data_IF_251796085940
#
_entry.id   IF_251796085940
#
_cell.length_a   1.000
_cell.length_b   1.000
_cell.length_c   1.000
_cell.angle_alpha   90.00
_cell.angle_beta   90.00
_cell.angle_gamma   90.00
#
_symmetry.space_group_name_H-M   'P 1'
#
loop_
_entity.id
_entity.type
_entity.pdbx_description
1 polymer ?
#
# COMPACT_ATOMS: atom_id res chain seq x y z
N UNK A 1 18.37 -5.44 -19.67
CA UNK A 1 16.76 -5.92 -19.19
C UNK A 1 16.26 -5.60 -18.41
N UNK A 2 17.39 -5.16 -16.84
CA UNK A 2 16.75 -4.79 -15.32
C UNK A 2 16.06 -3.25 -15.81
N UNK A 3 16.84 -2.42 -16.73
CA UNK A 3 15.95 -1.12 -16.94
C UNK A 3 14.75 -1.06 -17.97
N UNK A 4 14.24 -2.63 -18.45
CA UNK A 4 12.95 -2.46 -19.24
C UNK A 4 12.39 -2.99 -18.60
N UNK A 5 12.67 -3.72 -17.58
CA UNK A 5 11.51 -4.32 -16.27
C UNK A 5 11.25 -2.97 -15.76
N UNK A 6 12.00 -1.71 -15.64
CA UNK A 6 12.37 -0.75 -14.09
C UNK A 6 10.75 0.39 -15.35
N UNK A 7 11.31 0.51 -16.19
CA UNK A 7 10.42 1.14 -17.40
C UNK A 7 8.55 1.19 -17.42
N UNK A 8 8.87 -0.61 -17.60
CA UNK A 8 7.47 -1.21 -17.50
C UNK A 8 6.79 -1.47 -16.20
N UNK A 9 7.47 -1.26 -15.30
CA UNK A 9 6.51 -1.43 -13.90
C UNK A 9 6.04 -0.15 -13.30
N UNK A 10 6.88 1.14 -13.86
CA UNK A 10 6.69 2.18 -14.02
C UNK A 10 5.27 3.07 -15.09
N UNK A 11 5.25 2.44 -16.20
CA UNK A 11 4.30 2.58 -16.63
C UNK A 11 3.11 1.48 -16.56
N UNK A 12 3.01 0.55 -16.11
CA UNK A 12 1.88 -0.47 -15.17
C UNK A 12 1.14 0.19 -14.34
N UNK A 13 2.22 1.02 -13.47
CA UNK A 13 1.85 1.77 -12.02
C UNK A 13 1.27 2.72 -12.46
N UNK A 14 1.21 3.62 -13.73
CA UNK A 14 0.44 4.45 -14.03
C UNK A 14 -0.40 4.21 -14.45
N UNK A 15 -0.85 3.56 -15.56
CA UNK A 15 -1.74 2.91 -16.14
C UNK A 15 -3.25 2.41 -15.13
N UNK A 16 -2.72 1.78 -13.73
CA UNK A 16 -3.16 1.46 -12.84
C UNK A 16 -3.64 2.61 -12.35
N UNK A 17 -2.70 3.98 -11.83
CA UNK A 17 -3.28 5.06 -10.79
C UNK A 17 -4.30 5.80 -11.64
N UNK A 18 -4.03 5.87 -13.25
CA UNK A 18 -4.54 6.54 -14.25
C UNK A 18 -5.59 6.25 -15.36
N UNK A 19 -6.43 5.51 -14.81
CA UNK A 19 -7.39 4.88 -15.64
C UNK A 19 -8.00 5.27 -17.21
N UNK A 20 -7.67 6.80 -16.55
CA UNK A 20 -8.68 7.50 -17.76
C UNK A 20 -7.42 8.00 -19.08
N UNK A 21 -6.53 7.41 -18.83
CA UNK A 21 -5.33 7.43 -19.90
C UNK A 21 -5.32 6.52 -21.32
N UNK A 22 -5.80 5.26 -20.80
CA UNK A 22 -6.34 4.43 -21.73
C UNK A 22 -4.99 3.78 -22.00
N UNK A 23 -4.27 3.67 -21.38
CA UNK A 23 -2.72 2.97 -22.00
C UNK A 23 -2.77 1.22 -21.92
N UNK A 24 -2.66 0.95 -22.81
CA UNK A 24 -2.72 -0.37 -22.89
C UNK A 24 -1.42 -1.24 -22.75
N UNK A 25 -1.27 -2.52 -22.40
CA UNK A 25 0.06 -3.07 -21.90
C UNK A 25 0.42 -3.30 -22.73
N UNK A 26 0.48 -3.79 -24.20
CA UNK A 26 1.05 -3.54 -25.14
C UNK A 26 1.92 -2.31 -25.65
N UNK A 27 1.00 -1.18 -25.51
CA UNK A 27 1.61 0.19 -25.84
C UNK A 27 2.76 0.49 -24.28
N UNK A 28 2.44 0.15 -23.44
CA UNK A 28 3.77 0.34 -21.86
C UNK A 28 4.63 -0.55 -22.55
N UNK A 29 4.47 -2.15 -23.03
CA UNK A 29 5.43 -2.58 -23.52
C UNK A 29 6.46 -1.82 -24.72
N UNK A 30 5.97 -1.12 -25.90
CA UNK A 30 6.51 -0.82 -26.78
C UNK A 30 7.25 0.55 -26.41
N UNK A 31 6.85 1.33 -25.80
CA UNK A 31 7.51 2.12 -25.26
C UNK A 31 8.63 1.80 -24.21
N UNK A 32 8.62 0.52 -23.38
CA UNK A 32 9.55 0.26 -22.38
C UNK A 32 10.80 -0.47 -23.53
N UNK A 33 10.13 -1.06 -24.60
CA UNK A 33 11.16 -1.46 -25.51
C UNK A 33 12.24 -0.40 -26.01
N UNK A 34 11.60 0.55 -26.95
CA UNK A 34 11.69 1.52 -27.52
C UNK A 34 12.99 2.22 -26.45
N UNK A 35 12.07 2.54 -25.78
CA UNK A 35 12.98 3.70 -24.70
C UNK A 35 14.49 2.99 -24.03
N UNK A 36 14.37 1.63 -23.82
CA UNK A 36 15.82 1.04 -23.41
C UNK A 36 16.68 0.42 -24.66
N UNK A 37 16.13 0.33 -25.93
CA UNK A 37 16.71 -0.24 -26.85
C UNK A 37 17.79 1.34 -27.68
N UNK A 38 17.16 2.42 -27.05
CA UNK A 38 17.61 3.74 -27.51
C UNK A 38 18.61 3.95 -26.48
N UNK A 39 18.16 3.72 -25.32
CA UNK A 39 19.43 3.40 -23.71
C UNK A 39 20.35 3.09 -24.23
N UNK A 40 20.19 1.60 -24.41
CA UNK A 40 21.17 0.74 -24.59
C UNK A 40 21.80 0.90 -25.96
N UNK A 41 21.66 1.57 -27.41
CA UNK A 41 22.70 2.10 -28.05
C UNK A 41 23.19 3.18 -27.48
N UNK A 42 23.20 4.24 -26.90
CA UNK A 42 23.39 5.35 -26.69
C UNK A 42 24.73 5.15 -25.64
N UNK A 43 24.45 3.81 -24.60
CA UNK A 43 25.41 2.96 -23.39
C UNK A 43 26.71 2.47 -24.27
N UNK A 44 26.11 1.81 -25.21
CA UNK A 44 27.28 1.26 -26.55
C UNK A 44 28.22 2.42 -27.16
N UNK A 45 27.63 3.21 -27.25
CA UNK A 45 28.38 4.42 -27.72
C UNK A 45 28.95 5.29 -27.00
N UNK A 46 28.60 5.58 -26.08
CA UNK A 46 29.42 6.27 -24.88
C UNK A 46 30.63 5.44 -24.51
N UNK A 47 30.60 4.13 -24.58
CA UNK A 47 31.06 2.64 -23.86
C UNK A 47 32.46 2.79 -24.73
N UNK A 48 32.27 2.94 -26.19
CA UNK A 48 33.45 3.11 -28.07
C UNK A 48 34.24 4.28 -27.48
N UNK A 49 33.66 5.49 -26.68
CA UNK A 49 34.49 6.71 -26.12
C UNK A 49 35.48 6.59 -24.90
N UNK A 50 34.61 5.80 -23.97
CA UNK A 50 35.62 6.43 -22.74
C UNK A 50 36.07 4.72 -22.34
N UNK A 51 35.91 3.30 -23.29
CA UNK A 51 36.09 2.73 -23.12
C UNK A 51 35.34 1.63 -22.25
N UNK A 52 35.57 0.15 -22.19
CA UNK A 52 34.86 -0.98 -21.45
C UNK A 52 35.61 -0.98 -20.57
N UNK A 53 34.86 -1.52 -18.75
CA UNK A 53 33.37 -1.28 -18.41
C UNK A 53 32.83 0.00 -18.27
N UNK A 54 32.12 0.69 -18.55
CA UNK A 54 31.49 2.41 -18.50
C UNK A 54 31.43 2.54 -16.95
N UNK A 55 32.08 3.28 -16.28
CA UNK A 55 31.75 3.74 -15.04
C UNK A 55 30.51 4.50 -14.75
N UNK A 56 30.07 4.34 -13.77
CA UNK A 56 28.88 4.88 -13.88
C UNK A 56 27.55 4.04 -14.68
N UNK A 57 27.57 3.30 -15.43
CA UNK A 57 26.79 3.09 -16.47
C UNK A 57 24.88 3.05 -16.25
N UNK A 58 24.67 2.86 -14.99
CA UNK A 58 23.42 3.38 -14.52
C UNK A 58 23.04 4.28 -14.33
N UNK A 59 24.01 5.30 -14.01
CA UNK A 59 23.87 6.90 -14.17
C UNK A 59 23.73 7.65 -15.15
N UNK A 60 24.64 6.72 -16.30
CA UNK A 60 24.90 7.28 -17.48
C UNK A 60 23.97 6.66 -18.55
N UNK A 61 23.39 5.65 -18.47
CA UNK A 61 21.76 5.24 -18.82
C UNK A 61 20.62 5.71 -18.36
N UNK A 62 20.59 6.39 -17.41
CA UNK A 62 18.76 6.40 -16.86
C UNK A 62 18.14 7.91 -17.26
N UNK A 63 19.58 8.62 -17.65
CA UNK A 63 18.75 10.05 -18.08
C UNK A 63 18.13 9.43 -19.86
N UNK A 64 19.22 8.89 -20.28
CA UNK A 64 18.66 8.52 -21.82
C UNK A 64 17.47 7.89 -21.65
N UNK A 65 17.13 7.12 -20.99
CA UNK A 65 16.08 6.02 -21.11
C UNK A 65 14.86 7.15 -20.79
N UNK A 66 14.84 7.87 -19.32
CA UNK A 66 14.00 9.01 -19.16
C UNK A 66 13.26 9.77 -19.99
N UNK A 67 14.35 10.48 -20.80
CA UNK A 67 14.29 11.74 -21.88
C UNK A 67 13.49 10.81 -22.99
N UNK A 68 13.52 9.72 -23.55
CA UNK A 68 13.34 8.90 -24.22
C UNK A 68 11.58 7.96 -24.12
N UNK A 69 11.17 7.73 -22.63
CA UNK A 69 10.27 7.76 -22.50
C UNK A 69 9.16 8.25 -22.21
N UNK A 70 9.30 10.02 -21.30
CA UNK A 70 8.96 11.05 -21.58
C UNK A 70 8.68 11.09 -23.15
N UNK A 71 9.16 11.17 -24.04
CA UNK A 71 8.80 12.05 -25.02
C UNK A 71 7.80 11.12 -25.88
N UNK A 72 8.10 9.34 -25.70
CA UNK A 72 7.61 8.39 -26.29
C UNK A 72 5.79 8.60 -25.88
N UNK A 73 5.96 9.16 -24.51
CA UNK A 73 4.77 9.02 -23.34
C UNK A 73 3.90 10.43 -23.90
N UNK A 74 4.85 11.51 -24.19
CA UNK A 74 4.21 12.53 -24.64
C UNK A 74 3.68 13.09 -25.82
N UNK A 75 4.24 12.02 -27.08
CA UNK A 75 3.71 12.04 -28.86
C UNK A 75 2.23 11.28 -28.67
N UNK A 76 2.57 9.88 -27.82
CA UNK A 76 1.65 9.66 -27.56
C UNK A 76 -0.19 9.57 -26.75
N UNK A 77 0.19 10.73 -25.63
CA UNK A 77 -0.85 11.25 -25.38
C UNK A 77 -1.20 12.41 -24.73
N UNK A 78 0.28 13.50 -25.13
CA UNK A 78 0.18 14.91 -24.76
C UNK A 78 -0.92 15.52 -25.44
N UNK A 79 -1.68 15.10 -26.40
CA UNK A 79 -3.01 15.51 -26.66
C UNK A 79 -3.98 15.31 -26.09
N UNK A 80 -4.05 14.30 -25.42
CA UNK A 80 -5.22 13.78 -24.15
C UNK A 80 -4.98 14.53 -23.41
N UNK A 81 -3.91 14.94 -22.70
CA UNK A 81 -3.46 15.25 -21.92
C UNK A 81 -3.98 17.00 -21.79
N UNK A 82 -3.78 17.49 -22.74
CA UNK A 82 -3.95 18.88 -23.34
C UNK A 82 -5.79 19.20 -23.38
N UNK A 83 -6.35 18.24 -23.42
CA UNK A 83 -7.75 18.43 -23.66
C UNK A 83 -8.31 17.98 -22.47
N UNK A 84 -7.81 17.15 -21.43
CA UNK A 84 -9.10 16.84 -20.29
C UNK A 84 -8.13 17.31 -18.91
N UNK A 85 -9.34 18.39 -18.55
CA UNK A 85 -7.75 18.98 -17.05
C UNK A 85 -8.42 17.93 -16.22
N UNK A 86 -9.11 17.16 -16.33
CA UNK A 86 -9.09 15.52 -14.65
C UNK A 86 -7.99 15.06 -15.00
N UNK A 87 -7.58 14.42 -16.42
CA UNK A 87 -6.52 13.38 -16.68
C UNK A 87 -5.00 14.38 -16.45
N UNK A 88 -5.28 15.59 -16.20
CA UNK A 88 -4.06 15.90 -15.97
C UNK A 88 -3.34 16.40 -14.08
N UNK A 89 -4.89 16.40 -13.49
CA UNK A 89 -5.11 16.88 -11.88
C UNK A 89 -4.53 14.71 -11.39
N UNK A 90 -4.78 14.22 -12.63
CA UNK A 90 -4.80 12.50 -11.81
C UNK A 90 -3.12 12.60 -12.51
N UNK A 91 -2.81 12.78 -13.52
CA UNK A 91 -1.32 12.76 -13.55
C UNK A 91 -0.19 13.18 -12.70
N UNK A 92 -0.78 14.68 -12.42
CA UNK A 92 0.03 15.19 -11.51
C UNK A 92 -0.07 14.64 -9.89
N UNK A 93 -1.25 13.59 -9.49
CA UNK A 93 -1.35 12.79 -8.84
C UNK A 93 0.12 11.94 -8.35
N UNK A 94 -0.46 11.22 -9.52
CA UNK A 94 0.80 9.89 -10.30
C UNK A 94 2.22 10.54 -9.75
N UNK A 95 2.90 11.50 -10.38
CA UNK A 95 3.53 12.03 -10.16
C UNK A 95 4.02 12.67 -8.80
N UNK A 96 3.39 12.83 -7.98
CA UNK A 96 3.62 13.30 -6.65
C UNK A 96 4.10 12.41 -5.96
N UNK A 97 3.21 10.86 -6.21
CA UNK A 97 3.07 9.93 -5.52
C UNK A 97 4.86 9.10 -6.50
N UNK A 98 5.01 9.08 -7.18
CA UNK A 98 6.70 8.82 -7.85
C UNK A 98 7.50 9.34 -7.15
N UNK A 99 7.41 10.61 -6.68
CA UNK A 99 8.61 11.35 -6.23
C UNK A 99 8.58 11.07 -4.67
N UNK A 100 7.64 10.74 -3.95
CA UNK A 100 7.85 10.12 -2.45
C UNK A 100 8.94 9.24 -2.54
N UNK A 101 8.90 7.89 -3.13
CA UNK A 101 9.73 6.79 -3.29
C UNK A 101 11.73 7.28 -4.06
N UNK A 102 11.46 8.10 -4.95
CA UNK A 102 12.63 8.91 -5.55
C UNK A 102 13.59 10.05 -4.27
N UNK A 103 12.60 10.45 -3.41
CA UNK A 103 12.77 11.35 -2.61
C UNK A 103 13.70 10.22 -1.32
N UNK A 104 13.08 9.17 -1.04
CA UNK A 104 13.47 8.28 -0.06
C UNK A 104 14.79 8.04 -0.57
N UNK A 105 14.98 6.97 -1.68
CA UNK A 105 16.32 6.61 -2.28
C UNK A 105 17.67 8.05 -1.81
N UNK A 106 17.23 9.21 -1.80
CA UNK A 106 18.33 9.96 -1.17
C UNK A 106 18.21 10.11 -0.08
N UNK A 107 17.14 10.35 0.62
CA UNK A 107 17.13 10.44 1.99
C UNK A 107 17.55 9.59 2.76
N UNK A 108 17.68 8.19 2.63
CA UNK A 108 18.29 7.11 3.18
C UNK A 108 19.44 6.83 3.15
N UNK A 109 20.71 7.06 2.00
CA UNK A 109 21.80 7.53 2.03
C UNK A 109 22.73 8.37 2.66
N UNK A 110 22.19 9.81 2.52
CA UNK A 110 22.19 10.82 3.86
C UNK A 110 21.53 10.40 4.97
N UNK A 111 20.86 9.80 6.05
CA UNK A 111 20.78 8.96 6.83
C UNK A 111 21.53 7.86 6.91
N UNK A 112 21.90 6.84 6.41
CA UNK A 112 23.41 6.30 6.37
C UNK A 112 24.54 6.39 6.47
N UNK A 113 24.77 7.39 6.19
CA UNK A 113 26.14 8.34 6.44
C UNK A 113 26.13 9.04 7.45
N UNK A 114 25.66 9.56 8.46
CA UNK A 114 24.79 9.81 9.44
C UNK A 114 25.46 8.72 10.58
N UNK A 115 24.29 8.09 10.49
CA UNK A 115 24.29 6.31 11.26
C UNK A 115 25.41 6.15 11.53
N UNK A 116 26.50 5.71 10.01
CA UNK A 116 27.80 5.28 10.29
C UNK A 116 28.99 6.13 10.72
N UNK A 117 28.98 7.46 10.87
CA UNK A 117 29.53 8.45 11.85
C UNK A 117 29.38 8.31 13.17
N UNK A 118 28.37 8.05 13.95
CA UNK A 118 27.66 7.41 14.92
C UNK A 118 28.68 6.73 15.90
N UNK A 119 28.51 6.64 17.40
CA UNK A 119 29.11 5.64 17.96
C UNK A 119 28.03 4.60 18.28
N UNK A 120 28.30 3.74 19.00
CA UNK A 120 26.90 2.99 19.28
C UNK A 120 25.84 3.25 20.24
N UNK A 121 25.89 3.92 20.96
CA UNK A 121 24.81 5.07 21.39
C UNK A 121 24.37 6.05 20.76
N UNK A 122 25.13 6.60 19.58
CA UNK A 122 24.25 7.49 18.63
C UNK A 122 23.39 6.29 17.69
N UNK A 123 23.85 5.45 17.21
CA UNK A 123 23.58 4.68 16.52
C UNK A 123 21.98 4.30 16.70
N UNK A 124 21.94 4.46 18.34
CA UNK A 124 20.97 3.19 18.83
C UNK A 124 19.55 5.06 19.25
N UNK A 125 19.88 6.15 18.77
CA UNK A 125 19.17 7.16 19.03
C UNK A 125 18.94 7.42 17.95
N UNK A 126 19.72 7.20 16.74
CA UNK A 126 19.39 7.77 15.70
C UNK A 126 18.22 6.70 14.67
N UNK A 127 18.42 5.37 15.16
CA UNK A 127 17.72 4.75 14.65
C UNK A 127 16.23 4.60 15.16
N UNK A 128 15.47 5.79 15.85
CA UNK A 128 14.54 6.08 16.10
C UNK A 128 13.91 7.40 15.25
N UNK A 129 14.71 7.75 14.32
CA UNK A 129 14.67 8.92 13.15
C UNK A 129 13.66 7.95 12.50
N UNK A 130 14.32 6.65 11.71
CA UNK A 130 13.46 5.88 10.90
C UNK A 130 11.72 5.67 10.89
N UNK A 131 11.61 5.56 11.88
CA UNK A 131 9.95 6.02 12.44
C UNK A 131 9.39 7.33 11.63
N UNK A 132 10.07 8.25 12.12
CA UNK A 132 9.72 9.65 11.97
C UNK A 132 9.72 9.81 9.99
N UNK A 133 10.84 9.44 9.19
CA UNK A 133 11.19 9.12 8.11
C UNK A 133 10.13 7.93 7.34
N UNK A 134 9.45 7.00 8.34
CA UNK A 134 8.63 6.41 7.36
C UNK A 134 7.14 7.13 7.75
N UNK A 135 6.54 7.94 8.60
CA UNK A 135 5.94 8.59 8.77
C UNK A 135 5.20 9.72 7.89
N UNK A 136 6.35 10.15 7.79
CA UNK A 136 6.55 11.35 6.76
C UNK A 136 6.56 10.95 5.09
N UNK A 137 6.91 9.77 4.74
CA UNK A 137 6.56 9.48 3.84
C UNK A 137 5.11 8.40 3.27
N UNK A 138 4.76 7.98 4.50
CA UNK A 138 3.28 7.89 4.49
C UNK A 138 1.91 8.91 4.33
N UNK A 139 2.33 9.93 5.13
CA UNK A 139 1.74 11.15 4.79
C UNK A 139 1.64 11.91 3.53
N UNK A 140 2.99 12.09 3.00
CA UNK A 140 3.34 12.07 1.94
C UNK A 140 2.13 11.71 0.95
N UNK A 141 2.35 10.36 0.47
CA UNK A 141 1.40 9.58 -0.34
C UNK A 141 -0.07 9.60 0.17
N UNK A 142 -0.61 9.56 1.26
CA UNK A 142 -2.17 9.99 2.18
C UNK A 142 -2.78 11.17 1.63
N UNK A 143 -1.65 12.20 1.82
CA UNK A 143 -2.00 13.29 0.79
C UNK A 143 -2.53 13.47 -0.49
N UNK A 144 -1.15 13.26 -1.35
CA UNK A 144 -1.19 13.22 -2.81
C UNK A 144 -2.41 11.81 -3.42
N UNK A 145 -2.66 10.95 -2.60
CA UNK A 145 -3.60 9.70 -3.33
C UNK A 145 -5.18 10.09 -3.52
N UNK A 146 -5.36 10.87 -2.25
CA UNK A 146 -6.59 11.70 -1.84
C UNK A 146 -7.58 10.39 -1.85
N UNK A 147 -8.77 10.41 -2.69
CA UNK A 147 -10.10 9.45 -2.40
C UNK A 147 -9.67 8.14 -3.04
N UNK A 148 -8.75 7.84 -3.82
CA UNK A 148 -8.11 6.45 -4.56
C UNK A 148 -7.79 5.78 -3.49
N UNK A 149 -9.24 5.55 -2.74
CA UNK A 149 -8.56 4.25 -1.79
C UNK A 149 -7.93 2.71 -1.88
N UNK A 150 -8.17 2.31 -3.28
CA UNK A 150 -7.84 0.82 -3.27
C UNK A 150 -6.05 0.92 -3.39
N UNK A 151 -6.20 1.77 -3.60
CA UNK A 151 -4.44 1.80 -4.39
C UNK A 151 -3.46 2.21 -3.30
N UNK A 152 -4.00 3.04 -2.00
CA UNK A 152 -3.42 4.00 -1.33
C UNK A 152 -2.40 2.83 -0.14
N UNK A 153 -3.00 1.52 0.50
CA UNK A 153 -2.45 0.94 0.92
C UNK A 153 -0.67 0.17 0.74
N UNK A 154 -1.58 -0.47 -0.80
CA UNK A 154 0.03 -1.18 -1.30
C UNK A 154 0.92 -0.03 -1.85
N UNK A 155 0.59 1.36 -2.08
CA UNK A 155 1.73 2.05 -2.71
C UNK A 155 2.42 2.69 -1.54
N UNK A 156 1.84 2.82 -0.55
CA UNK A 156 2.23 2.52 0.75
C UNK A 156 3.40 2.18 1.68
N UNK A 157 3.24 0.67 1.31
CA UNK A 157 3.68 -0.59 1.63
C UNK A 157 4.43 -0.64 0.93
N UNK A 158 4.41 -0.58 -0.50
CA UNK A 158 5.66 -1.31 -1.47
C UNK A 158 6.90 0.04 -1.59
N UNK A 159 6.34 1.79 -1.53
CA UNK A 159 7.05 2.63 -1.80
C UNK A 159 7.64 3.33 -0.47
N UNK A 160 7.04 2.62 0.84
CA UNK A 160 7.50 3.33 2.44
C UNK A 160 8.70 2.31 2.81
N UNK A 161 7.45 1.30 3.49
CA UNK A 161 7.29 0.41 3.94
C UNK A 161 8.66 -0.94 3.80
N UNK A 162 8.73 -1.18 2.58
CA UNK A 162 9.51 -1.78 2.00
C UNK A 162 10.93 -1.28 1.84
N UNK A 163 11.08 0.13 1.23
CA UNK A 163 12.46 0.59 1.62
C UNK A 163 13.16 0.99 2.99
N UNK A 164 12.19 1.49 3.80
CA UNK A 164 12.43 1.46 5.51
C UNK A 164 13.35 0.21 5.93
N UNK A 165 12.29 -1.26 5.60
CA UNK A 165 12.79 -2.24 6.22
C UNK A 165 14.31 -2.37 5.36
N UNK A 166 14.47 -2.71 4.34
CA UNK A 166 15.63 -3.01 3.68
C UNK A 166 16.65 -1.76 4.14
N UNK A 167 16.46 -0.54 4.35
CA UNK A 167 17.67 0.50 5.04
C UNK A 167 17.31 -0.37 6.60
N UNK A 168 16.51 -0.45 7.55
CA UNK A 168 16.40 -1.13 8.77
C UNK A 168 17.66 -1.79 9.05
N UNK A 169 17.34 -3.47 7.49
CA UNK A 169 18.52 -4.12 7.56
C UNK A 169 19.83 -3.69 7.30
N UNK A 170 19.87 -2.70 6.68
CA UNK A 170 21.38 -2.54 6.34
C UNK A 170 22.03 -1.50 7.48
N UNK A 171 21.21 -0.45 8.07
CA UNK A 171 21.82 -0.06 9.62
C UNK A 171 22.15 -1.62 10.63
N UNK A 172 21.50 -2.65 10.45
CA UNK A 172 21.58 -3.61 11.51
C UNK A 172 23.15 -4.59 10.82
N UNK A 173 22.98 -4.51 9.86
CA UNK A 173 24.24 -5.17 8.60
C UNK A 173 25.66 -4.64 8.98
N UNK A 174 25.27 -3.08 9.11
CA UNK A 174 26.57 -1.98 9.63
C UNK A 174 26.98 -2.09 10.29
N UNK A 175 26.12 -2.21 11.71
CA UNK A 175 25.86 -1.78 12.93
C UNK A 175 27.14 -2.30 13.48
N UNK A 176 27.66 -1.57 14.06
CA UNK A 176 28.85 -2.47 15.28
C UNK A 176 28.57 -3.03 16.68
N UNK A 177 26.83 -2.88 17.22
CA UNK A 177 26.36 -3.76 18.78
C UNK A 177 25.10 -4.19 18.13
N UNK A 178 24.77 -5.22 18.95
CA UNK A 178 24.00 -6.17 18.67
C UNK A 178 22.78 -5.06 19.48
N UNK A 179 23.04 -4.09 20.31
CA UNK A 179 21.70 -3.20 20.67
C UNK A 179 21.18 -2.80 19.87
N UNK A 180 21.13 -2.48 18.60
CA UNK A 180 21.11 -2.02 17.02
C UNK A 180 19.90 -2.77 16.97
N UNK A 181 20.08 -4.20 17.05
CA UNK A 181 19.46 -5.36 16.54
C UNK A 181 18.13 -5.44 17.49
N UNK A 182 18.13 -5.60 18.94
CA UNK A 182 17.35 -5.24 20.56
C UNK A 182 16.40 -3.91 19.84
N UNK A 183 16.78 -2.96 19.34
CA UNK A 183 16.04 -1.80 19.58
C UNK A 183 15.27 -1.65 18.41
N UNK A 184 15.80 -2.47 17.79
CA UNK A 184 14.77 -2.10 16.10
C UNK A 184 13.87 -3.70 16.11
N UNK A 185 13.66 -3.98 16.69
CA UNK A 185 13.20 -5.26 17.29
C UNK A 185 12.21 -4.79 18.35
N UNK A 186 12.44 -4.20 19.44
CA UNK A 186 11.77 -3.26 20.33
C UNK A 186 10.84 -2.37 19.71
N UNK A 187 11.10 -1.70 18.85
CA UNK A 187 10.43 -0.75 18.04
C UNK A 187 9.41 -1.04 17.22
N UNK A 188 9.79 -2.01 16.84
CA UNK A 188 8.53 -2.81 15.71
C UNK A 188 7.24 -3.94 16.38
N UNK A 189 8.00 -4.51 17.84
CA UNK A 189 6.88 -4.89 18.67
C UNK A 189 6.33 -3.82 19.35
N UNK A 190 6.75 -2.58 19.60
CA UNK A 190 5.94 -1.19 20.04
C UNK A 190 4.93 -0.55 19.19
N UNK A 191 5.72 -0.98 18.07
CA UNK A 191 4.10 -0.47 16.59
C UNK A 191 3.78 -1.47 16.35
N UNK A 192 3.65 -2.64 16.74
CA UNK A 192 2.76 -3.34 16.81
C UNK A 192 1.91 -3.63 17.54
N UNK A 193 2.18 -3.31 18.85
CA UNK A 193 1.44 -3.43 19.86
C UNK A 193 0.54 -1.82 19.89
N UNK A 194 0.88 -0.93 19.32
CA UNK A 194 -0.05 0.09 19.36
C UNK A 194 -1.09 -0.31 18.21
N UNK A 195 -0.77 -0.39 17.06
CA UNK A 195 -1.28 -0.94 15.86
C UNK A 195 -2.45 -1.86 16.02
N UNK A 196 -1.96 -2.77 17.29
CA UNK A 196 -3.17 -4.24 17.40
C UNK A 196 -4.37 -3.40 18.66
N UNK A 197 -3.38 -2.34 19.75
CA UNK A 197 -4.44 -1.49 20.40
C UNK A 197 -5.55 -0.83 19.51
N UNK A 198 -4.74 -0.02 18.66
CA UNK A 198 -5.77 0.54 17.62
C UNK A 198 -7.13 -0.23 17.27
N UNK A 199 -6.94 -1.70 16.92
CA UNK A 199 -7.77 -2.55 15.96
C UNK A 199 -8.61 -3.12 16.99
N UNK A 200 -7.82 -2.91 18.23
CA UNK A 200 -8.92 -3.76 19.75
C UNK A 200 -9.85 -2.87 19.67
N UNK A 201 -9.40 -1.53 19.83
CA UNK A 201 -10.53 -0.31 19.92
C UNK A 201 -11.79 -0.27 19.08
N UNK A 202 -11.60 -0.40 17.66
CA UNK A 202 -12.01 -0.37 16.79
C UNK A 202 -13.15 -1.48 16.97
N UNK A 203 -12.45 -2.79 17.11
CA UNK A 203 -13.26 -3.62 16.93
C UNK A 203 -14.29 -4.09 18.20
N UNK A 204 -14.16 -3.46 19.29
CA UNK A 204 -14.59 -2.98 20.49
C UNK A 204 -15.90 -2.06 20.42
N UNK A 205 -15.86 -0.98 19.12
CA UNK A 205 -16.91 -0.09 18.84
C UNK A 205 -18.23 -1.31 17.92
N UNK A 206 -17.28 -2.41 17.33
CA UNK A 206 -18.52 -3.48 16.37
C UNK A 206 -19.15 -3.85 17.46
N UNK A 207 -18.69 -4.69 18.62
CA UNK A 207 -18.94 -5.53 19.24
C UNK A 207 -20.09 -4.69 20.63
N UNK A 208 -20.04 -3.09 20.76
CA UNK A 208 -21.10 -3.16 20.78
C UNK A 208 -22.38 -2.38 20.13
N UNK A 209 -22.32 -2.56 18.91
CA UNK A 209 -23.04 -2.74 18.13
C UNK A 209 -24.03 -4.09 18.05
N UNK A 210 -22.90 -4.61 17.47
CA UNK A 210 -23.15 -6.52 17.75
C UNK A 210 -24.34 -6.67 19.38
N UNK A 211 -23.85 -6.32 20.47
CA UNK A 211 -24.63 -6.44 21.30
C UNK A 211 -25.95 -6.02 21.72
N UNK A 212 -26.69 -4.88 20.99
CA UNK A 212 -27.78 -4.47 20.49
C UNK A 212 -28.47 -5.68 19.54
N UNK A 213 -28.40 -6.57 19.24
CA UNK A 213 -28.94 -7.84 18.27
C UNK A 213 -29.65 -8.39 19.24
N UNK A 214 -30.82 -8.81 19.23
CA UNK A 214 -31.25 -9.65 20.29
C UNK A 214 -30.57 -11.37 21.07
N UNK A 215 -31.01 -11.44 21.96
CA UNK A 215 -30.26 -12.91 22.61
C UNK A 215 -30.52 -14.11 21.54
N UNK A 216 -31.79 -14.39 21.02
CA UNK A 216 -32.45 -15.09 20.59
C UNK A 216 -31.82 -15.32 18.84
N UNK A 217 -31.25 -14.79 18.37
CA UNK A 217 -31.14 -14.41 17.11
C UNK A 217 -29.31 -15.76 16.59
N UNK A 218 -29.73 -15.81 15.68
CA UNK A 218 -28.87 -17.04 14.91
C UNK A 218 -27.61 -16.62 14.67
N UNK A 219 -28.07 -14.91 14.11
CA UNK A 219 -26.64 -14.12 13.98
C UNK A 219 -26.08 -13.87 15.28
N UNK A 220 -26.76 -13.92 16.15
CA UNK A 220 -25.23 -13.68 17.86
C UNK A 220 -23.99 -14.73 17.80
N UNK A 221 -24.64 -15.58 16.99
CA UNK A 221 -23.30 -16.79 17.34
C UNK A 221 -22.23 -16.28 16.01
N UNK A 222 -22.64 -15.73 14.66
CA UNK A 222 -22.14 -15.73 13.24
C UNK A 222 -20.77 -14.72 13.49
N UNK A 223 -19.76 -14.53 12.90
CA UNK A 223 -19.24 -13.92 12.74
C UNK A 223 -19.79 -12.38 12.05
N UNK A 224 -18.49 -11.29 12.68
CA UNK A 224 -18.65 -10.16 12.27
C UNK A 224 -19.40 -9.66 10.82
N UNK A 225 -18.43 -10.29 9.85
CA UNK A 225 -18.46 -10.28 8.71
C UNK A 225 -19.53 -10.92 7.94
N UNK A 226 -20.14 -12.19 8.43
CA UNK A 226 -21.32 -12.76 8.02
C UNK A 226 -22.67 -11.71 8.18
N UNK A 227 -22.65 -11.46 9.46
CA UNK A 227 -23.39 -9.81 9.99
C UNK A 227 -23.64 -9.15 8.82
N UNK A 228 -22.74 -8.43 8.27
CA UNK A 228 -22.05 -7.40 7.41
C UNK A 228 -22.44 -7.61 5.99
N UNK A 229 -21.90 -8.70 5.70
CA UNK A 229 -22.48 -9.27 4.39
C UNK A 229 -24.03 -9.42 4.02
N UNK A 230 -24.78 -10.02 5.17
CA UNK A 230 -26.21 -10.12 5.31
C UNK A 230 -26.77 -9.08 5.09
N UNK A 231 -26.23 -7.91 5.62
CA UNK A 231 -26.63 -6.86 5.91
C UNK A 231 -26.68 -5.95 4.31
N UNK A 232 -24.99 -6.20 3.47
CA UNK A 232 -25.36 -5.37 2.13
C UNK A 232 -26.10 -6.18 0.97
N UNK A 233 -26.62 -7.95 1.64
CA UNK A 233 -26.95 -8.64 0.64
C UNK A 233 -28.94 -8.36 1.00
N UNK A 234 -29.13 -7.69 1.81
CA UNK A 234 -30.37 -6.98 2.30
C UNK A 234 -30.61 -5.46 1.48
N UNK A 235 -29.36 -4.68 1.42
CA UNK A 235 -29.33 -3.05 0.99
C UNK A 235 -28.16 -2.74 0.17
N UNK A 236 -28.79 -3.18 -1.16
CA UNK A 236 -27.83 -2.70 -2.37
C UNK A 236 -27.52 -1.29 -1.99
N UNK A 237 -28.17 -0.31 -1.72
CA UNK A 237 -27.61 0.93 -1.10
C UNK A 237 -26.30 1.46 -0.64
N UNK A 238 -26.63 0.51 0.85
CA UNK A 238 -25.62 0.17 1.92
C UNK A 238 -24.03 -0.18 0.76
N UNK A 239 -24.13 -1.08 -0.26
CA UNK A 239 -22.67 -1.26 -0.94
C UNK A 239 -21.99 -0.19 -1.62
N UNK A 240 -23.37 0.84 -2.37
CA UNK A 240 -22.80 2.16 -3.00
C UNK A 240 -22.18 2.98 -2.05
N UNK A 241 -22.76 2.87 -1.01
CA UNK A 241 -22.12 4.23 -0.33
C UNK A 241 -20.75 3.89 0.51
N UNK A 242 -20.72 2.52 0.69
CA UNK A 242 -18.94 1.91 1.89
C UNK A 242 -18.32 2.16 0.44
N UNK A 243 -18.65 2.29 -0.87
CA UNK A 243 -17.34 2.37 -1.75
C UNK A 243 -17.00 4.21 -1.78
N UNK A 244 -18.06 5.12 -1.16
CA UNK A 244 -17.91 6.28 -1.15
C UNK A 244 -17.02 6.67 0.10
N UNK A 245 -16.92 6.06 1.06
CA UNK A 245 -16.28 6.17 2.18
C UNK A 245 -15.13 6.40 2.65
N UNK A 246 -14.07 7.55 3.06
CA UNK A 246 -13.25 7.76 3.86
C UNK A 246 -12.05 6.64 4.86
N UNK A 247 -11.85 5.62 4.68
CA UNK A 247 -10.64 5.37 5.64
C UNK A 247 -9.14 5.93 6.15
N UNK A 248 -9.86 6.09 7.30
CA UNK A 248 -8.71 6.65 8.20
C UNK A 248 -8.08 5.97 8.63
N UNK A 249 -6.82 5.92 8.34
CA UNK A 249 -5.88 4.64 8.94
C UNK A 249 -5.09 5.15 10.46
N UNK A 250 -5.54 4.93 11.65
CA UNK A 250 -5.49 5.46 13.09
C UNK A 250 -3.99 5.35 13.36
N UNK A 251 -2.55 4.91 12.72
CA UNK A 251 -1.26 5.15 12.82
C UNK A 251 -0.15 5.46 11.85
N UNK A 252 -0.87 5.71 10.49
CA UNK A 252 0.25 6.10 9.31
C UNK A 252 0.00 7.27 8.86
N UNK A 253 -1.22 7.90 9.44
CA UNK A 253 -1.47 9.62 8.65
C UNK A 253 -1.81 10.11 10.29
N UNK A 254 -0.84 11.25 9.89
CA UNK A 254 -1.36 12.46 11.22
C UNK A 254 -2.49 13.30 10.63
N UNK A 255 -3.77 12.24 10.45
CA UNK A 255 -5.02 12.99 10.29
C UNK A 255 -5.95 12.65 11.32
N UNK A 256 -6.34 13.75 11.82
CA UNK A 256 -7.11 13.90 12.87
C UNK A 256 -8.34 13.04 12.81
N UNK A 257 -8.96 12.07 13.16
CA UNK A 257 -10.31 11.79 13.26
C UNK A 257 -11.44 12.72 12.70
N UNK A 258 -11.95 12.66 11.98
CA UNK A 258 -13.03 13.68 11.76
C UNK A 258 -14.54 13.59 13.02
N UNK A 259 -13.79 13.90 13.75
CA UNK A 259 -14.44 14.43 15.03
C UNK A 259 -16.04 15.23 14.94
N UNK A 260 -16.27 15.89 13.92
CA UNK A 260 -17.37 16.41 13.63
C UNK A 260 -18.93 15.58 13.07
N UNK A 261 -18.20 14.30 13.02
CA UNK A 261 -19.48 13.27 12.61
C UNK A 261 -20.28 12.78 14.24
N UNK A 262 -19.86 13.78 15.23
CA UNK A 262 -20.56 13.28 16.54
C UNK A 262 -21.07 14.56 16.86
N UNK A 263 -21.98 15.40 16.07
CA UNK A 263 -22.83 16.56 16.72
C UNK A 263 -23.96 16.55 15.64
N UNK A 264 -25.03 15.62 15.35
CA UNK A 264 -26.03 15.52 14.99
C UNK A 264 -26.89 14.54 15.01
N UNK A 265 -27.30 14.58 17.01
CA UNK A 265 -28.05 13.94 17.35
C UNK A 265 -28.52 14.64 18.67
N UNK A 266 -29.10 15.62 18.43
CA UNK A 266 -29.64 15.89 19.34
C UNK A 266 -30.77 16.97 18.81
N UNK A 267 -31.85 16.37 19.35
CA UNK A 267 -33.58 16.73 19.21
C UNK A 267 -33.66 18.65 19.07
N UNK A 268 -34.57 18.65 18.02
CA UNK A 268 -35.43 20.34 18.04
C UNK A 268 -36.31 19.88 16.93
N UNK A 269 -37.78 19.97 18.06
CA UNK A 269 -39.17 20.15 17.03
C UNK A 269 -39.01 21.61 16.64
N UNK A 270 -39.90 21.78 15.35
CA UNK A 270 -40.15 23.07 14.96
C UNK A 270 -40.53 22.79 13.37
N UNK A 271 -41.86 23.67 13.12
CA UNK A 271 -42.12 23.79 11.85
C UNK A 271 -41.55 25.07 10.49
N UNK A 272 -42.26 24.73 9.57
CA UNK A 272 -41.39 24.95 8.40
C UNK A 272 -41.61 27.02 7.97
N UNK A 273 -41.00 27.69 7.29
CA UNK A 273 -40.60 28.60 6.59
C UNK A 273 -40.24 28.59 4.76
N UNK A 274 -41.20 29.24 3.87
CA UNK A 274 -40.29 28.87 2.89
C UNK A 274 -39.63 30.35 2.43
N UNK A 275 -38.57 30.13 0.91
CA UNK A 275 -38.75 31.35 0.02
C UNK A 275 -38.04 30.35 -0.84
N UNK A 276 -38.29 30.25 -2.21
CA UNK A 276 -38.36 30.15 -3.79
C UNK A 276 -36.91 30.77 -4.06
N UNK A 277 -35.74 30.50 -5.22
CA UNK A 277 -35.95 29.64 -6.17
C UNK A 277 -34.96 30.02 -7.25
N UNK A 278 -35.20 29.51 -8.73
CA UNK A 278 -35.31 28.87 -9.30
C UNK A 278 -34.38 28.44 -10.47
N UNK A 279 -34.38 26.52 -11.07
CA UNK A 279 -34.43 25.77 -12.18
C UNK A 279 -32.94 26.64 -13.24
N UNK A 280 -32.12 24.73 -13.26
CA UNK A 280 -32.35 24.61 -14.36
C UNK A 280 -31.80 23.18 -15.23
N UNK A 281 -33.21 22.45 -14.88
CA UNK A 281 -32.86 20.91 -15.39
C UNK A 281 -32.71 20.96 -16.95
N UNK A 282 -31.43 19.99 -17.41
CA UNK A 282 -32.10 20.08 -18.81
C UNK A 282 -32.19 18.34 -18.88
N UNK A 283 -33.27 18.25 -19.72
CA UNK A 283 -34.03 16.82 -20.05
C UNK A 283 -33.06 16.09 -21.33
N UNK A 284 -32.12 15.21 -20.98
CA UNK A 284 -31.33 14.09 -21.88
C UNK A 284 -32.45 13.12 -22.27
N UNK A 285 -33.28 13.08 -23.32
CA UNK A 285 -34.03 11.97 -24.03
C UNK A 285 -32.93 10.48 -24.04
N UNK A 286 -33.41 9.99 -23.41
CA UNK A 286 -32.89 8.72 -23.24
C UNK A 286 -34.10 7.81 -24.85
N UNK A 287 -33.12 7.39 -25.57
CA UNK A 287 -33.83 6.31 -26.42
C UNK A 287 -33.30 5.09 -26.54
N UNK A 288 -34.53 4.01 -26.01
CA UNK A 288 -34.21 2.97 -26.05
C UNK A 288 -34.15 2.34 -27.17
N UNK A 289 -33.09 1.97 -27.34
CA UNK A 289 -32.64 0.40 -28.46
C UNK A 289 -31.96 -0.42 -28.07
N UNK A 290 -32.42 -1.44 -27.52
CA UNK A 290 -31.59 -3.28 -27.73
C UNK A 290 -30.49 -3.59 -27.20
N UNK A 291 -30.39 -3.40 -25.61
CA UNK A 291 -29.66 -4.72 -24.59
C UNK A 291 -29.37 -5.94 -25.65
N UNK A 292 -28.55 -6.15 -25.83
CA UNK A 292 -28.01 -7.71 -26.21
C UNK A 292 -26.65 -7.96 -25.60
N UNK A 293 -26.23 -8.53 -24.84
CA UNK A 293 -24.92 -9.39 -24.89
C UNK A 293 -24.27 -8.69 -23.31
N UNK A 294 -24.72 -8.42 -22.09
CA UNK A 294 -23.53 -8.67 -21.01
C UNK A 294 -23.23 -10.06 -20.53
N UNK A 295 -22.10 -10.20 -20.94
CA UNK A 295 -21.30 -11.25 -20.54
C UNK A 295 -21.20 -11.77 -19.51
N UNK A 296 -21.79 -12.72 -19.08
CA UNK A 296 -21.92 -13.85 -17.68
C UNK A 296 -20.66 -13.65 -16.95
N UNK A 297 -20.25 -12.74 -16.29
CA UNK A 297 -19.22 -12.81 -15.19
C UNK A 297 -19.33 -14.62 -14.78
N UNK A 298 -18.38 -15.49 -15.02
CA UNK A 298 -17.77 -16.70 -14.69
C UNK A 298 -18.34 -16.70 -13.36
N UNK A 299 -19.02 -17.67 -12.71
CA UNK A 299 -19.43 -17.96 -11.26
C UNK A 299 -17.56 -18.92 -10.66
N UNK A 300 -17.48 -18.03 -9.64
CA UNK A 300 -16.33 -18.25 -8.93
C UNK A 300 -16.90 -19.90 -7.96
N UNK A 301 -16.51 -20.76 -8.24
CA UNK A 301 -16.79 -22.12 -7.92
C UNK A 301 -17.36 -21.97 -6.35
N UNK A 302 -18.32 -22.13 -5.85
CA UNK A 302 -19.59 -22.24 -4.50
C UNK A 302 -18.27 -23.26 -3.72
N UNK A 303 -17.56 -22.61 -2.74
CA UNK A 303 -17.40 -22.91 -2.08
C UNK A 303 -17.48 -22.32 -0.65
N UNK A 304 -18.52 -21.31 -0.16
CA UNK A 304 -18.80 -20.48 0.41
C UNK A 304 -20.50 -20.84 1.14
N UNK A 305 -20.20 -21.70 2.34
CA UNK A 305 -20.69 -22.17 3.24
C UNK A 305 -22.25 -21.29 3.05
N UNK A 306 -23.62 -22.13 2.85
CA UNK A 306 -24.92 -21.81 2.34
C UNK A 306 -25.07 -20.50 3.43
N UNK A 307 -25.45 -19.45 3.18
CA UNK A 307 -25.81 -18.28 4.36
C UNK A 307 -27.21 -18.16 4.54
N UNK A 308 -28.27 -18.66 5.10
CA UNK A 308 -29.20 -18.51 5.32
C UNK A 308 -29.49 -16.98 5.24
N UNK A 309 -30.47 -16.49 4.67
CA UNK A 309 -31.29 -15.05 4.48
C UNK A 309 -32.26 -14.79 6.05
N UNK A 310 -31.57 -14.07 6.32
CA UNK A 310 -32.27 -13.76 7.87
C UNK A 310 -32.63 -12.21 7.57
N UNK A 311 -34.27 -12.14 7.82
CA UNK A 311 -34.70 -10.87 8.20
C UNK A 311 -34.60 -9.93 8.93
N UNK A 312 -33.56 -8.61 8.28
CA UNK A 312 -33.19 -8.03 9.99
C UNK A 312 -33.56 -6.78 9.81
N UNK A 313 -35.09 -6.99 8.93
CA UNK A 313 -36.46 -5.67 9.13
C UNK A 313 -36.73 -5.78 10.37
N UNK A 314 -36.52 -4.16 11.29
CA UNK A 314 -37.18 -3.96 12.45
C UNK A 314 -35.68 -4.70 14.00
N UNK A 315 -34.56 -4.76 13.44
CA UNK A 315 -33.92 -5.48 14.44
C UNK A 315 -32.83 -3.98 15.02
N UNK A 316 -32.59 -3.46 14.09
CA UNK A 316 -31.88 -2.93 13.67
C UNK A 316 -31.70 -1.40 12.93
N UNK A 317 -31.90 -0.14 13.24
CA UNK A 317 -32.41 1.50 12.75
C UNK A 317 -31.48 1.04 11.52
N UNK A 318 -31.97 1.93 10.32
CA UNK A 318 -31.26 1.65 8.89
C UNK A 318 -30.04 2.19 9.43
N UNK A 319 -29.94 3.63 10.14
CA UNK A 319 -28.59 4.31 10.80
C UNK A 319 -27.42 3.16 11.22
N UNK A 320 -27.77 2.19 11.99
CA UNK A 320 -27.49 0.88 12.69
C UNK A 320 -26.65 0.25 12.02
N UNK A 321 -27.68 -0.29 11.07
CA UNK A 321 -27.06 -1.21 9.93
C UNK A 321 -25.92 -0.50 9.10
N UNK A 322 -26.49 0.72 8.57
CA UNK A 322 -25.03 1.46 8.06
C UNK A 322 -23.63 2.02 8.86
N UNK A 323 -23.62 2.24 9.86
CA UNK A 323 -22.68 2.21 11.11
C UNK A 323 -22.24 0.97 11.16
N UNK A 324 -22.60 -0.35 11.29
CA UNK A 324 -22.21 -1.57 11.70
C UNK A 324 -21.44 -1.99 10.40
N UNK A 325 -22.00 -2.24 9.10
CA UNK A 325 -20.98 -2.20 7.87
C UNK A 325 -20.14 -1.41 7.83
N UNK A 326 -20.32 -0.18 7.78
CA UNK A 326 -19.23 0.48 7.39
C UNK A 326 -17.62 0.21 8.65
N UNK A 327 -18.48 0.11 9.98
CA UNK A 327 -17.27 0.35 10.69
C UNK A 327 -16.53 -1.49 10.85
N UNK A 328 -17.51 -2.46 10.48
CA UNK A 328 -17.00 -4.07 10.29
C UNK A 328 -15.72 -3.74 9.03
N UNK A 329 -16.27 -3.06 7.61
CA UNK A 329 -15.34 -2.90 7.02
C UNK A 329 -14.13 -1.86 7.31
N UNK A 330 -13.89 -1.04 7.89
CA UNK A 330 -12.76 -0.15 8.26
C UNK A 330 -12.24 -1.59 9.35
N UNK A 331 -12.80 -2.35 10.32
CA UNK A 331 -11.76 -2.99 10.54
C UNK A 331 -11.16 -4.11 10.11
N UNK A 332 -11.86 -4.43 8.87
CA UNK A 332 -11.33 -5.48 7.82
C UNK A 332 -10.10 -4.98 7.38
N UNK A 333 -10.46 -3.55 6.54
CA UNK A 333 -9.12 -3.16 5.52
C UNK A 333 -8.23 -2.74 6.41
N UNK A 334 -8.21 -2.12 7.97
CA UNK A 334 -7.11 -2.05 8.73
C UNK A 334 -6.58 -2.96 8.82
N UNK A 335 -6.86 -4.36 9.24
CA UNK A 335 -6.67 -5.36 9.15
C UNK A 335 -5.69 -6.20 8.24
N UNK A 336 -6.23 -5.80 7.60
CA UNK A 336 -5.55 -6.35 5.87
C UNK A 336 -4.24 -5.68 5.64
N UNK A 337 -4.26 -3.98 6.08
CA UNK A 337 -2.94 -3.47 5.93
C UNK A 337 -2.18 -3.70 7.11
N UNK A 338 -2.77 -4.31 8.46
CA UNK A 338 -1.62 -4.68 9.09
C UNK A 338 -0.73 -5.51 8.88
N UNK A 339 -1.33 -7.02 8.20
CA UNK A 339 -0.68 -7.87 7.92
C UNK A 339 0.23 -8.14 6.54
N UNK A 340 -0.68 -7.08 5.92
CA UNK A 340 0.76 -6.95 4.76
C UNK A 340 1.77 -6.10 5.17
N UNK A 341 1.77 -4.91 6.12
CA UNK A 341 3.07 -4.65 6.61
C UNK A 341 3.76 -5.40 7.46
N UNK A 342 2.93 -6.44 8.37
CA UNK A 342 3.75 -7.55 8.85
C UNK A 342 4.62 -8.17 7.95
N UNK A 343 4.07 -8.37 6.78
CA UNK A 343 4.55 -9.46 6.03
C UNK A 343 5.72 -8.78 5.07
N UNK A 344 5.53 -8.14 4.60
CA UNK A 344 6.83 -7.10 4.42
C UNK A 344 8.31 -6.98 5.10
N UNK A 345 7.57 -6.29 6.13
CA UNK A 345 8.48 -6.18 7.47
C UNK A 345 9.56 -7.68 7.55
N UNK A 346 8.55 -8.97 7.01
CA UNK A 346 9.32 -10.15 7.72
C UNK A 346 10.14 -10.69 6.07
N UNK A 347 9.62 -10.56 5.10
CA UNK A 347 10.06 -10.80 3.65
C UNK A 347 11.35 -9.78 3.06
N UNK A 348 11.04 -8.89 3.91
CA UNK A 348 12.52 -7.84 3.24
C UNK A 348 13.69 -7.88 3.53
N UNK A 349 13.92 -8.09 4.89
CA UNK A 349 15.29 -8.87 5.59
C UNK A 349 15.87 -10.35 5.12
N UNK A 350 15.47 -10.95 4.62
CA UNK A 350 15.60 -12.29 3.92
C UNK A 350 15.99 -11.64 2.66
N UNK A 351 15.17 -11.14 1.63
CA UNK A 351 15.44 -10.77 0.11
C UNK A 351 16.45 -9.75 0.48
N UNK A 352 17.04 -8.82 1.62
CA UNK A 352 17.88 -8.03 1.77
C UNK A 352 19.19 -9.21 2.08
N UNK A 353 19.32 -10.43 2.71
CA UNK A 353 20.21 -10.99 2.97
C UNK A 353 20.86 -11.78 1.91
N UNK A 354 19.82 -12.43 1.05
CA UNK A 354 19.93 -13.03 0.23
C UNK A 354 20.90 -12.32 -1.21
N UNK A 355 20.30 -11.25 -1.17
CA UNK A 355 20.97 -10.18 -2.09
C UNK A 355 22.52 -9.53 -1.95
N UNK A 356 21.89 -9.71 -0.78
CA UNK A 356 23.94 -10.00 0.02
C UNK A 356 24.62 -10.61 -0.24
N UNK A 357 24.61 -12.12 -0.14
CA UNK A 357 24.64 -13.17 -0.20
C UNK A 357 25.49 -13.13 -1.57
N UNK A 358 24.18 -13.02 -2.66
CA UNK A 358 24.30 -13.48 -4.16
C UNK A 358 25.80 -12.59 -4.51
N UNK A 359 25.86 -11.04 -3.80
CA UNK A 359 26.51 -9.94 -4.59
C UNK A 359 27.95 -10.20 -4.06
N UNK A 360 28.31 -10.73 -2.75
CA UNK A 360 29.32 -11.33 -1.96
C UNK A 360 30.32 -12.18 -3.34
N UNK A 361 29.06 -13.27 -3.55
CA UNK A 361 29.71 -14.54 -4.42
C UNK A 361 29.94 -14.05 -5.86
N UNK A 362 29.40 -12.79 -6.35
CA UNK A 362 29.33 -12.25 -7.70
C UNK A 362 31.23 -11.98 -7.84
N UNK A 363 31.66 -12.15 -9.01
CA UNK A 363 32.98 -11.32 -9.45
C UNK A 363 33.10 -9.91 -9.48
N UNK A 364 31.88 -9.00 -9.57
CA UNK A 364 31.62 -7.82 -9.68
C UNK A 364 31.95 -7.29 -7.69
N UNK A 365 32.17 -8.40 -6.96
CA UNK A 365 32.02 -7.76 -5.28
C UNK A 365 32.67 -6.44 -5.44
N UNK A 366 34.14 -6.94 -6.16
CA UNK A 366 34.93 -5.61 -5.99
C UNK A 366 34.72 -4.03 -6.45
N UNK A 367 33.45 -3.81 -6.96
CA UNK A 367 33.00 -2.46 -6.93
C UNK A 367 32.17 -2.42 -6.03
N UNK A 368 32.19 -3.31 -5.39
CA UNK A 368 30.63 -2.83 -4.27
C UNK A 368 31.27 -2.27 -3.15
N UNK A 369 31.74 -1.10 -2.67
CA UNK A 369 32.45 -0.39 -1.28
C UNK A 369 31.65 -0.92 0.37
N UNK A 370 30.42 -1.32 -0.09
CA UNK A 370 29.57 -2.18 1.12
C UNK A 370 29.91 -3.79 1.55
N UNK A 371 30.85 -4.66 0.70
CA UNK A 371 31.46 -5.63 0.24
C UNK A 371 32.63 -5.64 0.74
N UNK A 372 33.86 -4.61 0.40
CA UNK A 372 34.85 -4.73 0.45
C UNK A 372 35.29 -4.95 1.59
N UNK A 373 36.27 -5.77 1.64
CA UNK A 373 36.85 -6.56 3.15
C UNK A 373 35.97 -7.30 3.97
N UNK A 374 34.72 -7.84 3.24
CA UNK A 374 33.84 -8.90 3.87
C UNK A 374 35.05 -10.00 3.38
N UNK A 375 35.45 -10.74 4.78
CA UNK A 375 35.32 -12.09 4.96
C UNK A 375 34.14 -13.27 5.20
N UNK A 376 34.28 -14.48 4.76
CA UNK A 376 33.00 -15.39 4.26
C UNK A 376 32.28 -15.36 6.18
N UNK A 377 33.38 -15.26 6.94
CA UNK A 377 32.70 -15.06 8.62
C UNK A 377 32.23 -14.15 9.31
N UNK A 378 32.88 -12.67 8.60
CA UNK A 378 31.83 -11.36 8.99
C UNK A 378 30.87 -11.41 7.82
N UNK A 379 30.69 -12.37 6.55
CA UNK A 379 29.80 -11.67 5.98
C UNK A 379 28.44 -13.12 6.42
N UNK A 380 28.88 -14.37 7.21
CA UNK A 380 28.10 -15.01 7.96
C UNK A 380 27.37 -14.34 9.20
N UNK A 381 28.23 -13.42 9.94
CA UNK A 381 28.05 -13.06 11.48
C UNK A 381 26.88 -11.59 10.85
N UNK A 382 26.86 -11.20 9.72
CA UNK A 382 26.06 -9.41 9.46
C UNK A 382 24.87 -10.64 9.01
N UNK A 383 24.95 -11.19 7.92
CA UNK A 383 23.85 -11.97 7.62
C UNK A 383 22.91 -12.84 8.52
N UNK A 384 23.60 -13.20 9.81
CA UNK A 384 23.18 -13.91 10.51
C UNK A 384 22.56 -12.67 11.64
N UNK A 385 23.24 -11.74 12.24
CA UNK A 385 22.24 -10.63 12.07
C UNK A 385 21.12 -9.86 12.15
N UNK A 386 21.35 -9.75 10.26
CA UNK A 386 19.91 -9.75 9.98
C UNK A 386 18.66 -10.82 9.45
N UNK A 387 19.29 -11.99 9.61
CA UNK A 387 18.44 -13.24 9.83
C UNK A 387 17.19 -13.11 11.21
N UNK A 388 18.22 -12.73 12.09
CA UNK A 388 17.62 -12.73 13.72
C UNK A 388 16.51 -11.82 13.21
N UNK A 389 16.70 -10.36 13.16
CA UNK A 389 15.56 -9.64 12.48
C UNK A 389 14.02 -10.32 11.88
N UNK A 390 15.00 -10.81 10.85
CA UNK A 390 13.72 -11.36 9.55
C UNK A 390 13.04 -12.50 10.40
N UNK A 391 13.68 -13.28 11.48
CA UNK A 391 12.80 -14.31 12.37
C UNK A 391 11.94 -13.81 13.06
N UNK A 392 12.46 -12.36 14.50
CA UNK A 392 11.59 -11.80 15.12
C UNK A 392 10.72 -11.30 14.44
N UNK A 393 10.84 -10.65 13.05
CA UNK A 393 9.36 -10.37 12.11
C UNK A 393 8.90 -11.42 12.29
N UNK A 394 8.79 -12.53 11.96
CA UNK A 394 8.30 -13.74 11.79
C UNK A 394 7.28 -14.39 12.94
N UNK A 395 7.71 -14.15 13.80
CA UNK A 395 7.26 -14.32 14.79
C UNK A 395 6.03 -13.16 15.61
N UNK A 396 6.52 -12.07 14.96
CA UNK A 396 5.29 -10.69 15.24
C UNK A 396 4.65 -10.77 14.37
N UNK A 397 4.95 -11.71 13.06
CA UNK A 397 3.84 -11.90 11.86
C UNK A 397 2.82 -13.14 12.50
N UNK A 398 3.55 -13.71 13.30
CA UNK A 398 2.41 -15.10 13.33
C UNK A 398 1.83 -14.77 14.36
N UNK A 399 2.38 -14.07 15.74
CA UNK A 399 1.65 -13.74 17.31
C UNK A 399 0.89 -12.75 16.45
N UNK A 400 0.65 -11.74 15.81
CA UNK A 400 0.01 -10.71 15.63
C UNK A 400 -1.45 -10.92 14.71
N UNK A 401 -0.84 -11.62 13.39
CA UNK A 401 -1.67 -12.71 12.52
C UNK A 401 -2.95 -13.66 13.86
N UNK A 402 -2.34 -14.64 15.00
CA UNK A 402 -2.93 -15.47 15.43
C UNK A 402 -4.21 -14.91 16.26
N UNK A 403 -3.65 -13.37 16.96
CA UNK A 403 -4.64 -13.07 17.93
C UNK A 403 -5.74 -11.85 16.62
N UNK A 404 -5.77 -11.60 15.55
CA UNK A 404 -6.57 -11.25 15.01
C UNK A 404 -7.40 -12.03 14.20
N UNK A 405 -6.65 -13.33 13.84
CA UNK A 405 -7.90 -14.66 13.46
C UNK A 405 -8.79 -14.97 14.74
N UNK A 406 -8.36 -15.11 15.72
CA UNK A 406 -9.14 -15.06 16.89
C UNK A 406 -10.50 -13.57 17.84
N UNK A 407 -9.94 -12.70 16.91
CA UNK A 407 -10.72 -11.40 16.94
C UNK A 407 -11.78 -11.21 15.51
N UNK A 408 -11.35 -11.68 14.64
CA UNK A 408 -12.24 -11.66 13.15
C UNK A 408 -12.90 -12.39 12.87
N UNK A 409 -12.08 -13.92 13.21
CA UNK A 409 -12.75 -15.28 12.40
C UNK A 409 -11.96 -15.59 11.73
N UNK A 410 -11.24 -14.74 10.73
CA UNK A 410 -10.88 -15.24 9.24
C UNK A 410 -9.29 -15.19 9.11
N UNK A 411 -9.21 -16.55 8.62
CA UNK A 411 -7.84 -16.86 8.37
C UNK A 411 -7.03 -15.85 7.80
N UNK A 412 -5.45 -16.00 8.60
CA UNK A 412 -4.82 -15.11 8.22
C UNK A 412 -4.19 -15.11 6.80
N UNK A 413 -3.78 -16.19 6.20
CA UNK A 413 -3.48 -16.84 4.69
C UNK A 413 -4.92 -16.15 4.14
N UNK A 414 -5.99 -16.07 4.19
CA UNK A 414 -7.26 -15.72 2.98
C UNK A 414 -6.56 -14.02 3.13
N UNK A 415 -6.76 -13.32 4.74
CA UNK A 415 -6.55 -12.42 4.74
C UNK A 415 -4.73 -11.38 3.82
N UNK A 416 -3.76 -12.33 3.83
CA UNK A 416 -3.04 -12.21 3.06
C UNK A 416 -2.73 -12.25 1.68
N UNK A 417 -3.54 -13.27 1.10
CA UNK A 417 -3.91 -13.55 -0.23
C UNK A 417 -4.94 -12.75 -1.06
N UNK A 418 -5.88 -11.83 -0.16
CA UNK A 418 -7.00 -10.88 -0.48
C UNK A 418 -6.01 -9.57 -0.45
N UNK A 419 -5.14 -9.26 0.38
CA UNK A 419 -4.31 -8.07 -0.09
C UNK A 419 -3.45 -8.14 -1.05
N UNK A 420 -2.29 -9.42 -1.35
CA UNK A 420 -1.33 -9.74 -2.18
C UNK A 420 -2.10 -9.95 -3.73
N UNK A 421 -3.71 -10.10 -3.54
CA UNK A 421 -4.26 -10.42 -4.99
C UNK A 421 -4.43 -9.25 -5.65
N UNK A 422 -5.19 -8.19 -4.48
CA UNK A 422 -5.64 -6.85 -4.84
C UNK A 422 -4.31 -6.35 -5.66
N UNK A 423 -2.98 -6.96 -5.00
CA UNK A 423 -1.75 -6.17 -5.78
C UNK A 423 -1.36 -6.53 -6.83
N UNK A 424 -1.79 -8.03 -7.22
CA UNK A 424 -1.83 -8.99 -8.84
C UNK A 424 -2.70 -8.11 -10.02
N UNK A 425 -3.86 -7.84 -9.71
CA UNK A 425 -4.78 -7.06 -10.56
C UNK A 425 -3.97 -5.48 -10.59
N UNK A 426 -3.24 -5.51 -10.09
CA UNK A 426 -1.65 -4.16 -10.10
C UNK A 426 -0.72 -4.12 -11.44
N UNK A 427 -0.35 -5.44 -11.22
CA UNK A 427 1.01 -5.94 -12.36
C UNK A 427 0.79 -6.66 -13.14
#
# INVERSE_FOLDING_TARGET
MAAALMVYAVLELMRVVVPGLGLTSVQATVIAVISTSVAAASMIWISSIIGFPLPFALVIGMPATIVVTILSFMVLFGRSLKQDAELRKEMNIFFNVLNCPLTLIFVYPIYLYGFNRLGPLGQSMYLGLLPLIKIMGKNWISYFLGNKYGLMPQLMIFNVDVFNAMYVSSCIQSSKSLSTTFISIALDVLVAWVSMTDLRIMTKRVFVLRGKLPALHPLKAASIIDIAVNIIKDDDQARIRLSKRRYTFGLSVFKKPDINEISTGRSEYGAPAQVCGPALVFPLKVSDRQLTGVETFEQLPDQYTKSQQYNLEGVLSENERQHFVQRTAQVLFTSEFAILVLYAKFIVPFLFAACTCIVFYMPNRAYYPQLHGYDEELLKAKVGNVAVLGVSQLVLLVVNGFILQRRLGISILHLLSFGLDHGKVMV
#
